data_IF_412283260348
#
_entry.id   IF_412283260348
#
_cell.length_a   1.000
_cell.length_b   1.000
_cell.length_c   1.000
_cell.angle_alpha   90.00
_cell.angle_beta   90.00
_cell.angle_gamma   90.00
#
_symmetry.space_group_name_H-M   'P 1'
#
loop_
_entity.id
_entity.type
_entity.pdbx_description
1 polymer ?
#
# COMPACT_ATOMS: atom_id res chain seq x y z
N UNK A 1 8.85 29.23 2.70
CA UNK A 1 8.17 28.07 1.80
C UNK A 1 9.37 27.73 0.78
N UNK A 2 10.10 26.26 0.89
CA UNK A 2 11.12 25.37 0.45
C UNK A 2 10.57 25.59 -0.84
N UNK A 3 11.10 25.91 -1.84
CA UNK A 3 10.71 26.24 -3.45
C UNK A 3 11.37 24.70 -3.83
N UNK A 4 10.33 23.13 -3.43
CA UNK A 4 11.08 22.12 -3.96
C UNK A 4 10.96 21.73 -5.54
N UNK A 5 11.73 21.80 -6.12
CA UNK A 5 12.50 21.26 -7.80
C UNK A 5 10.19 20.41 -7.85
N UNK A 6 10.07 20.78 -9.12
CA UNK A 6 9.16 19.48 -9.50
C UNK A 6 9.38 18.63 -9.77
N UNK A 7 8.74 17.29 -9.24
CA UNK A 7 9.21 15.83 -9.33
C UNK A 7 9.50 15.51 -10.41
N UNK A 8 9.12 16.12 -11.77
CA UNK A 8 8.69 16.06 -12.87
C UNK A 8 9.93 16.37 -13.48
N UNK A 9 10.69 17.26 -13.21
CA UNK A 9 11.53 17.95 -13.60
C UNK A 9 12.34 16.98 -14.67
N UNK A 10 12.94 17.19 -15.85
CA UNK A 10 13.84 16.53 -16.76
C UNK A 10 12.75 14.99 -17.19
N UNK A 11 11.53 15.29 -16.95
CA UNK A 11 11.00 14.25 -17.43
C UNK A 11 10.65 14.55 -19.35
N UNK A 12 10.26 13.78 -20.31
CA UNK A 12 10.32 14.12 -21.59
C UNK A 12 8.44 14.11 -21.69
N UNK A 13 7.69 13.38 -20.59
CA UNK A 13 6.28 13.71 -20.87
C UNK A 13 5.67 14.52 -19.74
N UNK A 14 4.34 14.73 -19.85
CA UNK A 14 3.91 16.04 -19.12
C UNK A 14 3.96 15.10 -17.51
N UNK A 15 3.68 16.13 -16.73
CA UNK A 15 2.89 15.42 -15.20
C UNK A 15 1.79 14.28 -14.98
N UNK A 16 0.91 15.19 -15.78
CA UNK A 16 -0.37 14.35 -16.23
C UNK A 16 -0.43 12.72 -16.45
N UNK A 17 0.09 12.93 -18.10
CA UNK A 17 0.12 11.67 -18.73
C UNK A 17 0.99 10.62 -17.69
N UNK A 18 2.21 10.90 -16.85
CA UNK A 18 3.18 10.28 -15.74
C UNK A 18 1.94 9.96 -14.46
N UNK A 19 1.10 10.77 -13.96
CA UNK A 19 0.47 10.31 -13.09
C UNK A 19 -1.13 9.22 -13.46
N UNK A 20 -1.53 9.76 -14.69
CA UNK A 20 -2.60 8.96 -15.34
C UNK A 20 -1.87 7.40 -15.49
N UNK A 21 -0.64 7.05 -16.16
CA UNK A 21 -0.16 5.79 -16.18
C UNK A 21 -0.07 5.05 -15.22
N UNK A 22 0.79 5.99 -14.27
CA UNK A 22 0.72 5.09 -12.55
C UNK A 22 -0.27 4.69 -12.27
N UNK A 23 -1.14 5.88 -11.88
CA UNK A 23 -2.52 5.66 -11.74
C UNK A 23 -3.30 4.50 -11.97
N UNK A 24 -3.25 4.22 -13.07
CA UNK A 24 -4.29 3.66 -14.03
C UNK A 24 -3.08 1.86 -13.57
N UNK A 25 -1.85 1.64 -13.73
CA UNK A 25 -1.09 0.76 -13.70
C UNK A 25 -1.41 0.26 -11.72
N UNK A 26 -1.79 1.31 -11.08
CA UNK A 26 -1.38 0.77 -9.67
C UNK A 26 -3.24 0.54 -9.28
N UNK A 27 -3.89 0.52 -9.72
CA UNK A 27 -5.38 0.49 -9.39
C UNK A 27 -6.30 -0.85 -10.21
N UNK A 28 -5.44 -1.25 -11.71
CA UNK A 28 -6.35 -2.01 -12.78
C UNK A 28 -5.15 -3.11 -12.71
N UNK A 29 -5.69 -4.44 -12.91
CA UNK A 29 -4.89 -5.69 -13.13
C UNK A 29 -4.84 -5.49 -14.54
N UNK A 30 -3.66 -4.95 -14.72
CA UNK A 30 -2.37 -4.83 -16.28
C UNK A 30 -1.51 -4.96 -15.84
N UNK A 31 -0.92 -5.26 -16.92
CA UNK A 31 0.51 -5.69 -17.42
C UNK A 31 0.97 -3.96 -17.70
N UNK A 32 2.43 -3.77 -17.97
CA UNK A 32 3.47 -2.74 -18.70
C UNK A 32 2.80 -3.00 -19.95
N UNK A 33 2.94 -4.07 -20.77
CA UNK A 33 2.54 -3.84 -22.33
C UNK A 33 1.27 -3.19 -22.18
N UNK A 34 0.21 -3.71 -21.25
CA UNK A 34 -1.02 -3.35 -21.72
C UNK A 34 -1.46 -2.08 -21.85
N UNK A 35 -0.62 -1.31 -20.64
CA UNK A 35 -0.77 0.04 -20.37
C UNK A 35 -0.32 0.91 -21.21
N UNK A 36 1.08 0.61 -22.04
CA UNK A 36 1.83 0.61 -23.20
C UNK A 36 0.50 0.99 -24.60
N UNK A 37 -0.20 -0.12 -24.70
CA UNK A 37 -1.15 -0.57 -26.09
C UNK A 37 -2.70 0.86 -25.44
N UNK A 38 -2.83 0.80 -23.93
CA UNK A 38 -3.70 1.91 -23.58
C UNK A 38 -3.38 3.27 -24.17
N UNK A 39 -2.20 3.33 -24.16
CA UNK A 39 -1.82 4.79 -23.77
C UNK A 39 -1.46 5.37 -25.91
N UNK A 40 -0.86 4.34 -26.09
CA UNK A 40 -0.80 4.52 -27.81
C UNK A 40 -2.07 4.58 -28.55
N UNK A 41 -3.06 3.96 -27.75
CA UNK A 41 -4.48 4.61 -28.28
C UNK A 41 -4.78 5.60 -28.36
N UNK A 42 -4.72 6.45 -27.07
CA UNK A 42 -4.68 7.95 -26.94
C UNK A 42 -3.60 8.42 -27.27
N UNK A 43 -2.94 8.17 -28.28
CA UNK A 43 -2.11 9.01 -29.22
C UNK A 43 -0.26 9.46 -27.92
N UNK A 44 -0.03 8.48 -27.21
CA UNK A 44 0.85 8.56 -26.03
C UNK A 44 1.61 7.44 -26.67
N UNK A 45 2.87 7.64 -27.08
CA UNK A 45 3.67 6.43 -27.52
C UNK A 45 4.29 6.80 -26.69
N UNK A 46 5.00 5.45 -25.78
CA UNK A 46 5.88 5.43 -24.57
C UNK A 46 6.08 4.15 -24.52
N UNK A 47 7.56 3.01 -24.14
CA UNK A 47 7.76 1.85 -23.46
C UNK A 47 7.37 1.64 -22.57
N UNK A 48 6.91 -0.10 -22.48
CA UNK A 48 6.48 -0.29 -21.23
C UNK A 48 8.16 -0.34 -19.93
N UNK A 49 9.59 -0.08 -20.64
CA UNK A 49 9.96 0.12 -19.72
C UNK A 49 10.33 1.42 -18.66
N UNK A 50 9.57 2.63 -19.83
CA UNK A 50 9.26 3.61 -19.29
C UNK A 50 8.64 3.95 -17.99
N UNK A 51 7.35 2.95 -18.18
CA UNK A 51 6.11 2.86 -17.43
C UNK A 51 6.89 2.30 -16.22
N UNK A 52 7.54 1.12 -16.47
CA UNK A 52 7.98 0.49 -15.04
C UNK A 52 8.87 1.37 -14.22
N UNK A 53 9.88 2.46 -15.08
CA UNK A 53 10.74 2.86 -14.34
C UNK A 53 9.63 4.61 -13.32
N UNK A 54 8.76 4.88 -14.32
CA UNK A 54 7.40 6.02 -13.62
C UNK A 54 6.77 4.90 -12.23
N UNK A 55 6.22 3.85 -12.44
CA UNK A 55 5.72 3.25 -11.26
C UNK A 55 6.71 3.04 -10.49
N UNK A 56 8.16 2.25 -10.43
CA UNK A 56 9.04 2.35 -9.23
C UNK A 56 9.17 3.92 -9.01
N UNK A 57 9.43 4.80 -9.37
CA UNK A 57 9.71 6.78 -8.76
C UNK A 57 8.73 7.04 -8.28
N UNK A 58 7.36 6.95 -8.83
CA UNK A 58 6.07 7.38 -8.35
C UNK A 58 4.69 6.33 -7.46
N UNK A 59 5.46 5.56 -7.03
CA UNK A 59 4.68 4.99 -6.66
C UNK A 59 4.57 4.81 -4.75
N UNK A 60 6.34 5.07 -4.39
CA UNK A 60 6.47 5.34 -3.20
C UNK A 60 6.25 6.81 -3.15
N UNK A 61 6.20 7.59 -3.65
CA UNK A 61 5.90 9.27 -3.66
C UNK A 61 4.25 9.31 -3.08
N UNK A 62 3.81 8.52 -4.18
CA UNK A 62 2.32 8.54 -3.98
C UNK A 62 2.17 8.20 -2.59
N UNK A 63 2.36 7.22 -1.77
CA UNK A 63 2.32 6.55 -0.68
C UNK A 63 2.60 7.38 0.37
N UNK A 64 4.05 8.74 -0.06
CA UNK A 64 4.04 9.52 1.52
C UNK A 64 2.99 10.32 1.44
N UNK A 65 3.08 10.97 0.21
CA UNK A 65 2.03 12.34 0.15
C UNK A 65 0.31 11.84 0.75
N UNK A 66 0.07 10.92 0.39
CA UNK A 66 -1.23 10.53 0.38
C UNK A 66 -1.67 10.16 1.70
N UNK A 67 -0.37 9.36 2.36
CA UNK A 67 -0.26 9.13 3.71
C UNK A 67 -0.94 10.27 4.96
N UNK A 68 -0.22 11.72 4.58
CA UNK A 68 -0.41 12.70 5.25
C UNK A 68 -2.21 13.27 5.57
N UNK A 69 -2.83 12.58 4.20
CA UNK A 69 -4.60 13.00 4.30
C UNK A 69 -5.35 11.58 4.51
N UNK A 70 -4.74 10.47 5.16
CA UNK A 70 -5.54 9.76 5.86
C UNK A 70 -6.69 9.99 6.89
N UNK A 71 -7.69 9.50 7.02
CA UNK A 71 -8.74 9.48 8.33
C UNK A 71 -7.81 8.36 9.16
N UNK A 72 -8.20 9.35 10.69
CA UNK A 72 -7.37 8.24 11.59
C UNK A 72 -8.75 6.65 12.02
N UNK A 73 -7.75 5.81 11.59
CA UNK A 73 -7.61 3.95 12.18
C UNK A 73 -8.18 4.08 13.68
N UNK A 74 -9.66 3.13 13.80
CA UNK A 74 -9.73 2.83 15.28
C UNK A 74 -8.84 1.86 15.82
N UNK A 75 -8.99 1.34 17.05
CA UNK A 75 -7.75 0.53 17.75
C UNK A 75 -8.04 -0.74 17.85
N UNK A 76 -9.22 -1.39 17.53
CA UNK A 76 -9.27 -3.00 16.47
C UNK A 76 -8.69 -3.37 15.61
N UNK A 77 -7.81 -3.79 15.48
CA UNK A 77 -7.19 -4.45 14.35
C UNK A 77 -6.91 -5.90 13.91
N UNK A 78 -7.06 -6.38 12.91
CA UNK A 78 -6.77 -7.52 12.27
C UNK A 78 -5.81 -7.18 11.50
N UNK A 79 -5.34 -8.40 11.52
CA UNK A 79 -3.27 -8.66 10.92
C UNK A 79 -3.38 -9.95 10.33
N UNK A 80 -2.81 -10.25 9.05
CA UNK A 80 -2.37 -11.23 8.34
C UNK A 80 -1.70 -11.08 7.70
N UNK A 81 -1.24 -12.05 6.79
CA UNK A 81 0.10 -12.39 6.37
C UNK A 81 -0.21 -13.27 4.50
N UNK A 82 0.12 -12.51 3.48
CA UNK A 82 -0.06 -13.25 2.69
C UNK A 82 0.81 -13.93 2.18
N UNK A 83 0.96 -14.18 0.71
CA UNK A 83 2.39 -14.58 0.11
C UNK A 83 1.70 -13.60 -1.38
N UNK A 84 3.52 -13.59 -1.92
CA UNK A 84 3.50 -12.65 -3.18
C UNK A 84 4.84 -13.50 -3.59
N UNK A 85 5.13 -14.35 -4.83
CA UNK A 85 6.02 -14.70 -5.60
C UNK A 85 7.42 -13.01 -5.77
N UNK A 86 8.53 -13.23 -5.34
CA UNK A 86 9.26 -12.40 -5.41
C UNK A 86 10.79 -13.22 -6.09
N UNK A 87 10.91 -12.93 -7.61
CA UNK A 87 12.48 -13.91 -8.23
C UNK A 87 12.17 -15.20 -7.90
N UNK A 88 10.73 -15.79 -8.14
CA UNK A 88 10.88 -16.63 -8.13
C UNK A 88 10.45 -17.57 -6.27
N UNK A 89 10.55 -16.68 -5.25
CA UNK A 89 10.58 -17.12 -4.37
C UNK A 89 9.21 -16.70 -3.60
N UNK A 90 8.58 -17.48 -2.15
CA UNK A 90 7.82 -16.83 -1.63
C UNK A 90 8.16 -15.60 -0.71
N UNK A 91 7.73 -14.49 -0.91
CA UNK A 91 7.68 -13.41 0.18
C UNK A 91 6.37 -13.31 1.15
N UNK A 92 6.14 -12.53 2.27
CA UNK A 92 5.42 -12.16 3.30
C UNK A 92 5.03 -10.83 3.30
N UNK A 93 3.80 -10.16 2.63
CA UNK A 93 3.16 -9.20 2.96
C UNK A 93 2.28 -9.23 4.03
N UNK A 94 2.61 -9.03 5.40
CA UNK A 94 1.86 -8.54 6.37
C UNK A 94 1.08 -7.27 6.03
N UNK A 95 -0.30 -7.24 6.60
CA UNK A 95 -1.36 -6.03 6.36
C UNK A 95 -2.36 -5.88 7.83
N UNK A 96 -2.42 -4.93 8.21
CA UNK A 96 -2.99 -4.45 9.03
C UNK A 96 -4.78 -3.70 8.32
N UNK A 97 -5.84 -3.96 9.20
CA UNK A 97 -7.13 -3.53 8.93
C UNK A 97 -7.81 -3.56 10.10
N UNK A 98 -8.50 -2.40 10.11
CA UNK A 98 -9.26 -1.92 11.27
C UNK A 98 -10.30 -2.43 11.37
N UNK A 99 -11.78 -2.38 12.53
CA UNK A 99 -12.59 -3.31 12.48
C UNK A 99 -14.21 -2.23 11.37
N UNK A 100 -13.20 -1.10 10.82
CA UNK A 100 -14.23 -0.51 9.89
C UNK A 100 -13.93 -1.22 8.00
N UNK A 101 -12.86 -2.15 8.19
CA UNK A 101 -12.11 -2.01 7.23
C UNK A 101 -11.10 -1.18 6.43
N UNK A 102 -10.75 -0.17 7.28
CA UNK A 102 -9.83 1.14 6.87
C UNK A 102 -8.50 0.19 7.08
N UNK A 103 -8.00 0.42 5.97
CA UNK A 103 -5.95 -0.30 5.96
C UNK A 103 -5.85 0.82 7.07
N UNK A 104 -4.71 0.01 7.70
CA UNK A 104 -3.71 0.80 9.07
C UNK A 104 -2.23 0.59 8.03
N UNK A 105 -1.60 -0.66 7.97
CA UNK A 105 -0.54 -0.05 7.18
C UNK A 105 0.10 -1.69 6.62
N UNK A 106 1.04 -1.82 5.63
CA UNK A 106 1.76 -2.71 4.95
C UNK A 106 2.84 -3.22 5.17
N UNK A 107 3.83 -4.33 5.40
CA UNK A 107 5.20 -4.57 5.23
C UNK A 107 4.88 -6.21 4.44
N UNK A 108 6.36 -6.06 3.28
CA UNK A 108 6.92 -7.16 2.80
C UNK A 108 8.19 -7.34 3.37
N UNK A 109 8.13 -8.77 3.87
CA UNK A 109 9.17 -9.37 4.25
C UNK A 109 9.53 -10.48 3.51
N UNK A 110 11.03 -11.22 3.86
CA UNK A 110 11.11 -12.28 3.26
C UNK A 110 10.77 -13.42 4.27
N UNK A 111 10.94 -13.07 5.62
CA UNK A 111 10.82 -14.28 6.10
C UNK A 111 9.25 -13.92 7.58
N UNK A 112 8.75 -14.94 7.61
CA UNK A 112 7.45 -15.08 8.38
C UNK A 112 7.82 -15.60 9.67
N UNK A 113 8.22 -14.22 10.97
CA UNK A 113 8.93 -15.02 12.06
C UNK A 113 8.42 -13.68 12.87
N UNK A 114 8.48 -13.81 14.13
CA UNK A 114 8.65 -13.01 15.04
C UNK A 114 9.07 -11.39 14.98
N UNK A 115 9.99 -11.47 14.50
CA UNK A 115 10.98 -10.12 14.33
C UNK A 115 10.18 -9.73 13.10
N UNK A 116 9.62 -10.17 11.74
CA UNK A 116 9.28 -9.62 10.80
C UNK A 116 7.62 -8.85 11.36
N UNK A 117 7.28 -9.56 12.10
CA UNK A 117 5.59 -9.13 12.88
C UNK A 117 5.95 -8.29 13.85
N UNK A 118 7.36 -7.94 14.69
CA UNK A 118 7.62 -6.59 15.12
C UNK A 118 7.79 -5.75 14.28
N UNK A 119 8.56 -5.56 13.92
CA UNK A 119 8.80 -4.95 12.53
C UNK A 119 7.52 -4.19 11.74
N UNK A 120 6.65 -4.85 11.29
CA UNK A 120 5.47 -4.99 10.78
C UNK A 120 4.70 -3.57 11.66
N UNK A 121 4.32 -4.12 13.36
CA UNK A 121 3.71 -3.40 14.07
C UNK A 121 4.41 -2.00 14.41
N UNK A 122 6.04 -1.70 14.71
CA UNK A 122 6.66 -0.68 14.61
C UNK A 122 6.14 0.51 13.51
N UNK A 123 6.26 -0.09 12.46
CA UNK A 123 5.87 0.73 11.21
C UNK A 123 4.61 1.03 11.39
N UNK A 124 3.42 0.32 11.64
CA UNK A 124 1.90 0.51 11.85
C UNK A 124 1.88 1.51 12.85
N UNK A 125 2.21 1.57 14.02
CA UNK A 125 2.43 2.19 15.02
C UNK A 125 2.76 3.77 14.99
N UNK A 126 4.05 3.68 13.90
CA UNK A 126 4.34 4.87 13.33
C UNK A 126 3.64 6.34 12.60
N UNK A 127 2.86 5.73 11.74
CA UNK A 127 1.72 6.29 10.96
C UNK A 127 1.36 7.03 11.67
N UNK A 128 1.11 8.27 11.39
CA UNK A 128 0.33 9.50 12.02
C UNK A 128 -1.32 8.93 12.33
N UNK A 129 -1.77 8.69 11.53
CA UNK A 129 -3.40 8.31 11.22
C UNK A 129 -3.70 7.02 11.97
N UNK A 130 -2.76 6.27 12.69
CA UNK A 130 -2.74 5.22 13.17
C UNK A 130 -2.75 5.51 14.59
N UNK A 131 -3.51 4.47 15.72
CA UNK A 131 -4.03 4.59 16.21
C UNK A 131 -3.46 2.96 17.48
N UNK A 132 -2.69 3.30 18.45
CA UNK A 132 -2.36 1.92 19.54
C UNK A 132 -2.99 1.28 19.69
N UNK A 133 -3.65 -0.22 19.39
CA UNK A 133 -4.64 -1.17 19.66
C UNK A 133 -4.93 -1.35 20.66
N UNK A 134 -6.20 -1.51 21.02
CA UNK A 134 -6.67 -2.24 21.82
C UNK A 134 -6.76 -3.57 22.16
N UNK A 135 -7.50 -3.51 20.72
CA UNK A 135 -7.20 -5.51 20.10
C UNK A 135 -6.84 -5.86 18.70
N UNK A 136 -6.03 -6.86 18.93
CA UNK A 136 -5.04 -7.38 17.67
C UNK A 136 -5.74 -8.75 17.63
N UNK A 137 -6.61 -9.02 16.81
CA UNK A 137 -7.22 -10.30 15.95
C UNK A 137 -6.02 -10.70 15.28
N UNK A 138 -5.45 -11.68 15.08
CA UNK A 138 -4.40 -12.57 14.08
C UNK A 138 -5.01 -13.63 13.68
N UNK A 139 -4.37 -14.41 12.56
CA UNK A 139 -3.97 -15.99 12.56
C UNK A 139 -3.30 -16.49 13.62
N UNK A 140 -3.43 -18.09 14.01
CA UNK A 140 -2.99 -19.21 14.71
C UNK A 140 -1.56 -19.12 14.37
N UNK A 141 -0.83 -18.08 13.80
CA UNK A 141 0.89 -18.08 13.53
C UNK A 141 1.43 -17.71 15.15
N UNK A 142 2.42 -18.42 15.30
CA UNK A 142 3.55 -18.68 17.00
C UNK A 142 4.14 -17.57 16.88
N UNK A 143 4.05 -16.98 15.65
CA UNK A 143 5.06 -15.57 16.03
C UNK A 143 4.38 -14.32 16.22
N UNK A 144 2.79 -14.21 16.37
CA UNK A 144 2.30 -12.62 17.00
C UNK A 144 1.80 -13.36 18.25
N UNK A 145 1.61 -14.28 19.00
CA UNK A 145 1.90 -14.01 20.68
C UNK A 145 3.49 -13.55 21.09
N UNK A 146 4.78 -14.30 20.64
CA UNK A 146 5.89 -14.12 21.16
C UNK A 146 6.10 -12.48 20.83
N UNK A 147 6.24 -12.07 19.46
CA UNK A 147 6.04 -10.79 19.01
C UNK A 147 4.97 -9.57 20.22
N UNK A 148 3.63 -10.11 20.16
CA UNK A 148 3.23 -9.21 20.99
C UNK A 148 3.32 -8.62 22.46
N UNK A 149 4.14 -10.18 23.17
CA UNK A 149 4.44 -10.30 24.29
C UNK A 149 5.70 -9.16 24.62
N UNK A 150 6.36 -9.39 23.71
CA UNK A 150 7.86 -8.35 23.40
C UNK A 150 7.23 -6.81 23.60
N UNK A 151 6.27 -6.95 22.67
CA UNK A 151 6.48 -5.64 22.31
C UNK A 151 5.58 -4.67 23.78
N UNK A 152 4.92 -5.25 24.13
CA UNK A 152 4.00 -4.88 25.70
C UNK A 152 5.34 -4.69 26.73
N UNK A 153 6.04 -5.42 26.71
CA UNK A 153 7.53 -5.32 27.10
C UNK A 153 8.31 -4.23 27.62
N UNK A 154 8.38 -3.93 26.51
CA UNK A 154 9.03 -3.04 25.97
C UNK A 154 7.99 -1.25 25.26
N UNK A 155 7.40 -1.40 25.47
CA UNK A 155 5.81 -0.35 25.78
C UNK A 155 5.32 0.34 24.42
N UNK A 156 5.79 -0.84 23.14
CA UNK A 156 5.65 -0.24 22.08
C UNK A 156 3.96 -0.41 21.80
N UNK A 157 3.53 -1.33 22.56
CA UNK A 157 2.13 -1.28 22.40
C UNK A 157 1.31 -1.09 23.84
N UNK A 158 0.41 -1.25 23.71
CA UNK A 158 -0.85 -0.60 25.20
C UNK A 158 -0.27 -1.77 25.97
N UNK A 159 -0.18 -2.00 27.47
CA UNK A 159 0.11 -3.24 28.26
C UNK A 159 -1.40 -4.32 28.30
N UNK A 160 -2.57 -3.81 27.74
CA UNK A 160 -3.61 -3.80 28.13
C UNK A 160 -4.17 -4.40 26.67
N UNK A 161 -3.43 -4.49 25.65
CA UNK A 161 -3.98 -4.93 24.38
C UNK A 161 -4.24 -6.47 24.33
N UNK A 162 -5.37 -6.73 23.93
CA UNK A 162 -5.85 -8.34 23.95
C UNK A 162 -5.58 -9.07 22.93
N UNK A 163 -4.52 -9.91 22.48
CA UNK A 163 -4.17 -10.78 21.42
C UNK A 163 -5.66 -11.66 21.16
N UNK A 164 -6.36 -11.76 19.76
CA UNK A 164 -7.01 -12.91 19.75
C UNK A 164 -6.81 -13.85 18.49
N UNK A 165 -7.14 -14.97 18.51
CA UNK A 165 -6.95 -15.54 17.39
C UNK A 165 -8.36 -16.34 17.05
N UNK A 166 -8.97 -15.59 16.46
CA UNK A 166 -10.53 -16.05 16.31
C UNK A 166 -10.98 -15.67 14.30
N UNK A 167 -10.79 -16.43 13.75
CA UNK A 167 -11.19 -17.07 12.07
C UNK A 167 -12.10 -15.74 11.62
N UNK A 168 -13.41 -16.36 12.07
CA UNK A 168 -13.84 -15.51 11.35
C UNK A 168 -13.79 -13.86 11.54
N UNK A 169 -13.01 -13.63 12.42
CA UNK A 169 -12.93 -11.72 12.48
C UNK A 169 -11.81 -11.15 11.24
N UNK A 170 -11.09 -12.49 10.62
CA UNK A 170 -9.94 -12.48 9.76
C UNK A 170 -10.59 -11.64 8.01
N UNK A 171 -12.00 -12.98 8.03
CA UNK A 171 -12.50 -12.45 6.55
C UNK A 171 -12.29 -11.10 6.30
N UNK A 172 -12.18 -10.10 6.57
CA UNK A 172 -12.35 -8.57 5.99
C UNK A 172 -10.55 -8.26 5.83
N UNK A 173 -9.83 -8.87 6.32
CA UNK A 173 -8.01 -8.89 5.94
C UNK A 173 -7.95 -9.86 4.84
N UNK A 174 -8.90 -10.95 4.76
CA UNK A 174 -8.62 -11.87 3.76
C UNK A 174 -8.74 -11.32 2.25
N UNK A 175 -10.00 -10.55 2.19
CA UNK A 175 -10.69 -9.96 1.22
C UNK A 175 -9.65 -9.00 0.49
N UNK A 176 -9.06 -8.50 1.06
CA UNK A 176 -8.01 -7.39 1.09
C UNK A 176 -7.10 -8.04 0.12
N UNK A 177 -6.70 -8.87 0.90
CA UNK A 177 -5.53 -9.63 0.27
C UNK A 177 -6.12 -10.18 -1.41
N UNK A 178 -7.08 -10.94 -1.61
CA UNK A 178 -7.53 -10.87 -2.90
C UNK A 178 -7.13 -9.87 -3.94
N UNK A 179 -7.53 -8.46 -3.34
CA UNK A 179 -7.11 -7.07 -4.41
C UNK A 179 -5.74 -7.01 -5.27
N UNK A 180 -4.89 -7.57 -3.89
CA UNK A 180 -3.49 -7.68 -4.28
C UNK A 180 -3.00 -8.64 -5.26
N UNK A 181 -3.32 -10.08 -4.83
CA UNK A 181 -3.37 -11.05 -5.61
C UNK A 181 -3.46 -11.04 -6.87
N UNK A 182 -4.67 -10.80 -7.18
CA UNK A 182 -5.37 -9.73 -8.85
C UNK A 182 -4.32 -8.97 -9.32
N UNK A 183 -4.00 -8.18 -8.53
CA UNK A 183 -3.16 -7.08 -9.37
C UNK A 183 -1.58 -7.55 -9.37
N UNK A 184 -1.68 -8.09 -8.93
CA UNK A 184 -0.01 -8.80 -9.15
C UNK A 184 0.22 -9.67 -10.08
N UNK A 185 -0.93 -11.00 -10.39
CA UNK A 185 -1.08 -12.08 -11.27
C UNK A 185 -0.72 -11.43 -12.72
N UNK A 186 -1.12 -10.14 -13.08
CA UNK A 186 -1.06 -10.37 -14.96
C UNK A 186 0.58 -9.92 -15.04
N UNK A 187 1.43 -9.09 -14.15
CA UNK A 187 2.81 -8.88 -13.73
C UNK A 187 3.79 -10.40 -13.50
N UNK A 188 2.51 -11.65 -13.58
CA UNK A 188 3.47 -12.99 -13.21
C UNK A 188 4.65 -13.11 -11.80
N UNK A 189 4.01 -11.59 -11.21
CA UNK A 189 5.50 -11.31 -9.99
C UNK A 189 6.32 -10.59 -10.04
N UNK A 190 7.01 -10.32 -9.08
CA UNK A 190 8.34 -9.18 -9.00
C UNK A 190 9.52 -9.99 -9.33
N UNK A 191 10.40 -9.43 -10.03
CA UNK A 191 11.66 -10.00 -10.45
C UNK A 191 12.94 -9.01 -8.89
N UNK A 192 12.48 -8.27 -8.18
CA UNK A 192 13.52 -7.98 -7.55
C UNK A 192 12.48 -7.34 -5.81
N UNK A 193 12.98 -8.04 -4.31
CA UNK A 193 12.26 -7.25 -3.44
C UNK A 193 12.31 -5.66 -3.29
N UNK A 194 12.88 -5.33 -4.09
CA UNK A 194 13.09 -3.77 -3.79
C UNK A 194 11.86 -3.07 -4.74
N UNK A 195 12.10 -3.56 -5.66
CA UNK A 195 10.85 -2.96 -6.94
C UNK A 195 9.35 -3.50 -6.27
N UNK A 196 9.53 -4.83 -6.06
CA UNK A 196 8.50 -5.40 -5.24
C UNK A 196 7.39 -3.79 -4.25
N UNK A 197 8.30 -3.96 -3.66
CA UNK A 197 8.54 -3.28 -2.05
C UNK A 197 7.99 -1.60 -2.64
N UNK A 198 8.09 -1.06 -3.62
CA UNK A 198 7.69 -0.02 -3.80
C UNK A 198 6.64 0.12 -4.82
N UNK A 199 6.09 -1.28 -5.47
CA UNK A 199 5.36 -1.22 -6.02
C UNK A 199 3.95 -1.59 -5.46
N UNK A 200 4.24 -2.59 -4.23
CA UNK A 200 2.98 -2.69 -3.28
C UNK A 200 2.86 -1.56 -2.50
N UNK A 201 3.76 -0.86 -2.16
CA UNK A 201 3.67 0.77 -1.43
C UNK A 201 2.14 1.20 -2.31
N UNK A 202 2.57 1.79 -3.92
CA UNK A 202 1.08 2.11 -4.41
C UNK A 202 0.06 1.45 -4.46
N UNK A 203 -0.07 0.11 -4.63
CA UNK A 203 -1.19 -0.27 -4.63
C UNK A 203 -1.87 -0.48 -3.07
N UNK A 204 -1.07 -0.26 -2.52
CA UNK A 204 -1.68 -0.43 -0.99
C UNK A 204 -2.16 1.33 -0.85
N UNK A 205 -1.76 2.28 -1.33
CA UNK A 205 -2.31 3.51 -0.92
C UNK A 205 -3.17 3.91 -1.74
N UNK A 206 -3.66 3.22 -2.97
CA UNK A 206 -4.77 3.09 -3.86
C UNK A 206 -5.63 2.35 -3.73
N UNK A 207 -5.64 0.79 -2.55
CA UNK A 207 -6.27 0.37 -2.04
C UNK A 207 -7.08 1.40 -0.76
N UNK A 208 -6.45 2.44 -0.17
CA UNK A 208 -6.73 3.00 0.60
C UNK A 208 -7.45 4.33 0.37
N UNK A 209 -7.10 5.09 -0.96
CA UNK A 209 -8.06 5.83 -1.88
C UNK A 209 -9.57 5.56 -2.01
N UNK A 210 -9.06 3.49 -2.50
CA UNK A 210 -10.32 3.53 -2.74
C UNK A 210 -11.26 2.89 -2.14
N UNK A 211 -10.81 2.72 -0.55
CA UNK A 211 -11.94 2.36 0.40
C UNK A 211 -12.56 4.21 1.02
N UNK A 212 -12.15 4.89 0.55
CA UNK A 212 -12.40 6.09 1.17
C UNK A 212 -11.35 6.68 2.64
N UNK A 213 -10.74 6.00 2.80
CA UNK A 213 -9.71 6.28 3.66
C UNK A 213 -8.93 7.67 3.45
N UNK A 214 -9.33 8.66 2.44
CA UNK A 214 -8.92 10.05 2.24
C UNK A 214 -9.74 11.07 2.59
N UNK A 215 -9.47 11.86 3.21
CA UNK A 215 -10.23 13.05 4.17
C UNK A 215 -11.28 14.09 3.17
N UNK A 216 -10.70 14.52 1.95
CA UNK A 216 -10.61 15.64 1.20
C UNK A 216 -11.08 14.64 -0.08
N UNK A 217 -11.56 13.64 -0.37
CA UNK A 217 -11.28 12.71 -1.73
C UNK A 217 -12.74 11.90 -1.49
N UNK A 218 -13.39 12.08 -2.73
CA UNK A 218 -14.96 11.47 -3.08
C UNK A 218 -14.95 9.69 -3.23
N UNK A 219 -15.29 8.83 -2.82
CA UNK A 219 -15.37 8.02 -2.94
C UNK A 219 -15.37 7.62 -4.30
N UNK A 220 -15.10 6.43 -4.94
CA UNK A 220 -15.06 6.11 -6.56
C UNK A 220 -15.24 6.90 -7.71
N UNK A 221 -14.96 8.45 -7.30
CA UNK A 221 -14.84 9.63 -8.42
C UNK A 221 -13.26 9.49 -8.92
N UNK A 222 -12.76 8.57 -9.76
CA UNK A 222 -11.77 8.60 -10.75
C UNK A 222 -10.96 9.87 -11.04
N UNK A 223 -12.02 11.02 -11.23
CA UNK A 223 -11.36 12.60 -11.80
C UNK A 223 -11.04 13.29 -10.81
N UNK A 224 -11.82 13.08 -9.56
CA UNK A 224 -11.74 14.03 -8.62
C UNK A 224 -10.64 13.45 -7.61
N UNK A 225 -10.28 11.87 -8.14
CA UNK A 225 -9.36 11.39 -7.28
C UNK A 225 -7.91 11.81 -8.17
N UNK A 226 -7.59 12.00 -9.48
CA UNK A 226 -6.71 12.89 -10.70
C UNK A 226 -6.67 13.45 -10.11
N UNK A 227 -7.40 15.04 -10.13
CA UNK A 227 -7.40 16.10 -9.62
C UNK A 227 -6.86 16.18 -8.04
N UNK A 228 -6.73 15.94 -7.46
CA UNK A 228 -6.37 15.52 -5.70
C UNK A 228 -4.97 15.36 -6.08
N UNK A 229 -4.34 13.80 -6.56
CA UNK A 229 -3.07 13.61 -6.64
C UNK A 229 -2.53 14.47 -7.77
N UNK A 230 -2.95 15.07 -8.43
CA UNK A 230 -2.20 16.08 -9.48
C UNK A 230 -2.03 17.92 -8.50
N UNK A 231 -2.60 17.62 -7.57
CA UNK A 231 -2.66 19.23 -6.87
C UNK A 231 -1.13 18.93 -5.86
N UNK A 232 -1.42 17.42 -5.29
CA UNK A 232 -0.29 17.23 -4.33
C UNK A 232 0.74 16.66 -4.71
N UNK A 233 0.69 17.00 -6.39
CA UNK A 233 2.36 16.86 -6.98
C UNK A 233 2.33 18.06 -7.58
N UNK A 234 1.70 18.91 -7.61
CA UNK A 234 2.45 20.83 -8.09
C UNK A 234 2.00 20.48 -9.55
N UNK A 235 1.12 19.61 -9.64
CA UNK A 235 0.71 19.29 -11.61
C UNK A 235 -0.34 19.87 -11.74
N UNK A 236 -1.23 20.07 -10.83
CA UNK A 236 -2.48 21.08 -10.93
C UNK A 236 -1.84 22.17 -11.36
N UNK A 237 -2.50 22.77 -13.13
CA UNK A 237 -2.84 24.27 -13.44
C UNK A 237 -3.60 25.11 -12.58
#
# INVERSE_FOLDING_TARGET
>A
MRSGKSPFKGRQFTAEVILWAVRWYLQFPISYRDLERMLADRGVTVDHTTLYRWTQAYAPELDKRLRLHLRRTTGSWRVDETYVKVKGCWMYPYRAVDARGQSIDFLLSVKRDAAAAQRFFRKALKQAHTVNPRTLTVDKNAAYPSATKTMKKNGDLWRFTKLRQVKYLNNIVEQDHRRIKRLVRPGLGFQSFHTARRTLAGYEILAMVRKGQVAAMPVNDMPAQATFIAHLFGAAA
#
